data_IF_021652849305
#
_entry.id   IF_021652849305
#
_cell.length_a   1.000
_cell.length_b   1.000
_cell.length_c   1.000
_cell.angle_alpha   90.00
_cell.angle_beta   90.00
_cell.angle_gamma   90.00
#
_symmetry.space_group_name_H-M   'P 1'
#
loop_
_entity.id
_entity.type
_entity.pdbx_description
1 polymer ?
#
# COMPACT_ATOMS: atom_id res chain seq x y z
N UNK A 1 37.80 -21.47 -13.47
CA UNK A 1 36.98 -22.33 -12.41
C UNK A 1 37.47 -22.08 -11.35
N UNK A 2 36.71 -21.06 -10.23
CA UNK A 2 37.59 -20.95 -9.14
C UNK A 2 36.18 -21.34 -8.33
N UNK A 3 36.82 -22.55 -7.74
CA UNK A 3 36.19 -23.08 -6.07
C UNK A 3 35.76 -22.46 -5.11
N UNK A 4 34.52 -22.51 -5.00
CA UNK A 4 34.33 -21.44 -3.66
C UNK A 4 34.22 -22.28 -2.61
N UNK A 5 35.52 -21.49 -1.80
CA UNK A 5 35.82 -21.84 -0.60
C UNK A 5 34.62 -22.43 0.49
N UNK A 6 34.20 -23.98 0.57
CA UNK A 6 33.20 -23.91 1.30
C UNK A 6 33.22 -24.00 2.80
N UNK A 7 34.25 -23.78 3.48
CA UNK A 7 35.16 -24.07 4.88
C UNK A 7 35.68 -22.49 5.70
N UNK A 8 34.72 -21.67 5.10
CA UNK A 8 35.30 -20.19 5.68
C UNK A 8 34.45 -19.86 6.99
N UNK A 9 34.37 -19.76 8.14
CA UNK A 9 33.76 -19.34 9.01
C UNK A 9 32.80 -17.98 9.20
N UNK A 10 31.13 -18.47 8.46
CA UNK A 10 30.45 -16.90 8.32
C UNK A 10 30.59 -16.11 9.75
N UNK A 11 31.02 -15.03 9.27
CA UNK A 11 30.66 -14.04 10.70
C UNK A 11 29.33 -13.92 11.39
N UNK A 12 29.33 -14.36 12.63
CA UNK A 12 27.93 -14.26 13.16
C UNK A 12 27.19 -13.02 12.60
N UNK A 13 26.34 -13.12 11.76
CA UNK A 13 25.22 -11.61 11.71
C UNK A 13 25.48 -11.63 9.95
N UNK A 14 26.25 -12.54 9.19
CA UNK A 14 26.63 -12.43 7.48
C UNK A 14 24.85 -13.11 7.20
N UNK A 15 23.69 -12.36 6.56
CA UNK A 15 23.13 -12.54 5.56
C UNK A 15 23.22 -12.56 4.31
N UNK A 16 23.58 -13.73 3.96
CA UNK A 16 23.13 -13.60 2.71
C UNK A 16 22.12 -12.64 1.68
N UNK A 17 23.04 -12.29 0.93
CA UNK A 17 22.08 -11.41 -0.34
C UNK A 17 21.29 -12.00 -0.81
N UNK A 18 20.13 -12.12 -0.39
CA UNK A 18 18.58 -12.63 -1.69
C UNK A 18 18.21 -11.24 -2.07
N UNK A 19 18.27 -12.20 -3.50
CA UNK A 19 17.74 -10.91 -4.77
C UNK A 19 16.46 -10.63 -4.10
N UNK A 20 15.75 -9.58 -4.18
CA UNK A 20 14.59 -8.61 -4.02
C UNK A 20 13.68 -9.43 -3.89
N UNK A 21 13.42 -10.18 -4.98
CA UNK A 21 12.20 -11.24 -4.89
C UNK A 21 11.85 -12.43 -3.91
N UNK A 22 13.29 -12.97 -3.22
CA UNK A 22 13.46 -14.19 -2.58
C UNK A 22 13.32 -13.47 -1.16
N UNK A 23 13.63 -11.71 -0.87
CA UNK A 23 13.28 -11.26 0.51
C UNK A 23 11.48 -11.75 0.98
N UNK A 24 11.83 -13.01 1.94
CA UNK A 24 10.52 -13.07 2.90
C UNK A 24 10.47 -12.56 3.77
N UNK A 25 9.33 -11.49 4.39
CA UNK A 25 9.12 -10.96 5.90
C UNK A 25 8.33 -11.76 6.94
N UNK A 26 9.01 -12.50 7.38
CA UNK A 26 8.64 -13.28 8.75
C UNK A 26 7.67 -12.00 9.78
N UNK A 27 6.59 -12.30 9.85
CA UNK A 27 5.42 -11.49 10.24
C UNK A 27 4.36 -12.71 11.34
N UNK A 28 4.12 -11.83 12.15
CA UNK A 28 3.09 -12.76 12.77
C UNK A 28 1.64 -13.18 11.88
N UNK A 29 0.69 -14.30 12.08
CA UNK A 29 -0.79 -14.01 11.21
C UNK A 29 -1.29 -14.16 12.67
N UNK A 30 -2.49 -13.70 11.84
CA UNK A 30 -3.75 -13.92 12.73
C UNK A 30 -4.28 -15.27 13.38
N UNK A 31 -2.87 -15.78 13.47
CA UNK A 31 -3.33 -17.83 14.28
C UNK A 31 -2.63 -17.73 15.44
N UNK A 32 -1.46 -16.54 15.31
CA UNK A 32 -0.25 -16.58 16.23
C UNK A 32 1.13 -17.04 15.90
N UNK A 33 1.11 -17.32 14.47
CA UNK A 33 2.19 -18.18 14.29
C UNK A 33 3.18 -17.13 13.41
N UNK A 34 4.10 -17.39 13.21
CA UNK A 34 5.39 -16.47 12.26
C UNK A 34 5.31 -17.00 11.09
N UNK A 35 4.55 -16.43 10.30
CA UNK A 35 4.99 -16.60 8.68
C UNK A 35 5.15 -16.11 7.96
N UNK A 36 5.92 -16.78 6.57
CA UNK A 36 7.14 -15.96 5.92
C UNK A 36 5.95 -15.64 4.57
N UNK A 37 6.15 -14.55 4.11
CA UNK A 37 5.22 -13.94 3.33
C UNK A 37 6.25 -12.86 2.35
N UNK A 38 5.88 -13.17 1.23
CA UNK A 38 6.78 -12.39 0.52
C UNK A 38 6.19 -10.60 0.28
N UNK A 39 7.27 -9.85 -0.41
CA UNK A 39 6.24 -8.65 -0.14
C UNK A 39 5.29 -8.36 -0.71
N UNK A 40 4.56 -9.12 -1.84
CA UNK A 40 3.78 -8.91 -2.73
C UNK A 40 2.52 -9.56 -1.53
N UNK A 41 2.87 -10.93 -1.12
CA UNK A 41 1.45 -10.99 0.15
C UNK A 41 1.59 -10.82 1.03
N UNK A 42 2.21 -9.83 1.28
CA UNK A 42 2.17 -9.06 2.61
C UNK A 42 1.06 -8.07 2.45
N UNK A 43 1.17 -7.32 1.11
CA UNK A 43 0.58 -6.43 0.31
C UNK A 43 0.87 -4.90 1.16
N UNK A 44 -0.13 -4.29 1.42
CA UNK A 44 -0.40 -3.09 2.23
C UNK A 44 0.54 -3.11 3.55
N UNK A 45 1.54 -2.12 3.56
CA UNK A 45 2.04 -2.19 5.19
C UNK A 45 1.18 -2.52 6.70
N UNK A 46 1.60 -3.01 7.20
CA UNK A 46 0.57 -3.58 8.87
C UNK A 46 1.16 -2.33 9.36
N UNK A 47 0.72 -1.84 10.71
CA UNK A 47 1.46 -1.03 12.06
C UNK A 47 2.56 -1.48 12.46
N UNK A 48 4.21 -1.11 11.68
CA UNK A 48 4.93 -1.12 12.64
C UNK A 48 4.91 -0.73 13.77
N UNK A 49 4.26 0.25 14.91
CA UNK A 49 4.69 0.50 15.89
C UNK A 49 4.43 2.39 15.81
N UNK A 50 4.94 2.90 14.21
CA UNK A 50 5.40 4.33 13.82
C UNK A 50 4.62 4.94 13.08
N UNK A 51 3.40 4.87 13.11
CA UNK A 51 2.64 5.52 12.82
C UNK A 51 1.85 6.04 13.62
N UNK A 52 1.15 7.64 13.37
CA UNK A 52 0.10 8.06 14.31
C UNK A 52 -1.41 7.66 14.14
N UNK A 53 -1.33 6.71 12.73
CA UNK A 53 -3.00 6.20 12.01
C UNK A 53 -2.83 4.87 11.67
N UNK A 54 -3.40 4.09 12.61
CA UNK A 54 -3.74 2.51 11.81
C UNK A 54 -3.82 2.36 10.24
N UNK A 55 -3.02 1.98 10.07
CA UNK A 55 -3.37 1.41 8.39
C UNK A 55 -4.95 0.99 8.42
N UNK A 56 -5.64 1.19 7.23
CA UNK A 56 -6.66 0.05 6.90
C UNK A 56 -6.30 -1.42 6.47
N UNK A 57 -5.99 -1.93 6.96
CA UNK A 57 -5.63 -3.81 6.56
C UNK A 57 -6.41 -4.24 5.55
N UNK A 58 -7.47 -3.97 4.96
CA UNK A 58 -8.82 -4.76 4.73
C UNK A 58 -8.38 -4.07 3.13
N UNK A 59 -8.89 -5.18 1.93
CA UNK A 59 -8.93 -4.76 0.56
C UNK A 59 -10.56 -3.76 0.43
N UNK A 60 -11.91 -4.53 1.73
CA UNK A 60 -12.96 -4.26 1.71
C UNK A 60 -13.04 -2.45 1.95
N UNK A 61 -11.97 -2.26 3.22
CA UNK A 61 -11.96 -0.84 3.66
C UNK A 61 -11.35 -0.04 3.06
N UNK A 62 -10.09 -0.24 2.01
CA UNK A 62 -9.91 0.48 1.03
C UNK A 62 -10.58 0.86 -0.14
N UNK A 63 -11.45 -0.49 -0.45
CA UNK A 63 -12.17 -0.49 -1.48
C UNK A 63 -13.27 1.14 -1.57
N UNK A 64 -13.55 0.64 0.04
CA UNK A 64 -14.68 1.66 0.64
C UNK A 64 -14.20 3.43 0.50
N UNK A 65 -12.65 3.73 0.86
CA UNK A 65 -12.11 4.47 1.11
C UNK A 65 -12.23 5.49 -0.60
N UNK A 66 -11.49 4.39 -1.36
CA UNK A 66 -11.26 4.70 -2.64
C UNK A 66 -12.19 5.55 -3.19
N UNK A 67 -13.77 4.74 -3.07
CA UNK A 67 -14.64 5.02 -3.76
C UNK A 67 -15.27 6.35 -3.05
N UNK A 68 -15.16 6.18 -1.60
CA UNK A 68 -15.44 7.49 -1.26
C UNK A 68 -14.76 8.72 -1.51
N UNK A 69 -13.65 8.47 -2.05
CA UNK A 69 -12.35 10.05 -2.26
C UNK A 69 -12.98 9.90 -4.10
N UNK A 70 -13.24 9.39 -4.19
CA UNK A 70 -13.66 9.28 -5.95
C UNK A 70 -14.96 10.50 -5.72
N UNK A 71 -15.57 9.66 -4.97
CA UNK A 71 -17.02 10.38 -4.83
C UNK A 71 -17.07 11.89 -4.23
N UNK A 72 -16.37 12.65 -3.69
CA UNK A 72 -15.53 13.83 -2.93
C UNK A 72 -15.40 14.48 -4.11
N UNK A 73 -14.08 13.16 -4.99
CA UNK A 73 -13.59 13.98 -6.18
C UNK A 73 -14.62 14.70 -7.32
N UNK A 74 -15.43 13.88 -7.47
CA UNK A 74 -16.19 13.82 -8.48
C UNK A 74 -17.49 15.71 -8.10
N UNK A 75 -17.68 15.68 -6.70
CA UNK A 75 -18.19 16.52 -6.20
C UNK A 75 -17.10 18.06 -6.44
N UNK A 76 -16.54 17.84 -5.85
CA UNK A 76 -15.06 18.85 -6.19
C UNK A 76 -14.98 19.20 -8.11
N UNK A 77 -15.08 18.59 -8.32
CA UNK A 77 -14.62 18.48 -9.83
C UNK A 77 -16.07 19.35 -10.45
N UNK A 78 -17.08 18.91 -9.69
CA UNK A 78 -19.03 19.63 -10.31
C UNK A 78 -18.78 20.94 -9.91
N UNK A 79 -17.77 21.40 -8.70
CA UNK A 79 -17.78 22.73 -8.11
C UNK A 79 -17.07 23.23 -9.11
N UNK A 80 -15.72 23.16 -9.59
CA UNK A 80 -15.28 23.82 -10.27
C UNK A 80 -15.63 24.43 -11.94
N UNK A 81 -16.67 23.00 -12.28
CA UNK A 81 -17.17 23.70 -13.60
C UNK A 81 -18.10 24.40 -13.24
N UNK A 82 -18.92 24.44 -12.30
CA UNK A 82 -20.03 25.56 -12.02
C UNK A 82 -19.21 26.76 -12.00
N UNK A 83 -18.33 27.23 -11.19
CA UNK A 83 -17.18 28.08 -10.95
C UNK A 83 -17.08 28.83 -12.39
N UNK A 84 -16.74 28.12 -13.45
CA UNK A 84 -16.30 28.26 -14.70
C UNK A 84 -17.51 28.72 -15.48
N UNK A 85 -18.59 28.17 -15.13
CA UNK A 85 -20.01 28.58 -16.08
C UNK A 85 -20.46 29.85 -15.48
N UNK A 86 -20.61 29.59 -13.81
CA UNK A 86 -20.47 31.22 -13.24
C UNK A 86 -19.70 32.65 -13.32
N UNK A 87 -18.89 32.36 -14.18
CA UNK A 87 -17.55 32.99 -14.95
C UNK A 87 -16.98 33.80 -13.71
N UNK A 88 -16.77 33.33 -12.30
CA UNK A 88 -16.02 33.20 -11.18
C UNK A 88 -14.44 33.03 -11.19
N UNK A 89 -13.85 33.81 -12.50
CA UNK A 89 -12.23 33.31 -12.41
C UNK A 89 -11.39 33.53 -11.48
N UNK A 90 -11.91 34.75 -10.86
CA UNK A 90 -10.76 34.84 -9.86
C UNK A 90 -10.84 34.02 -8.45
N UNK A 91 -12.43 33.47 -7.86
CA UNK A 91 -12.39 32.20 -7.75
C UNK A 91 -11.13 30.71 -7.76
N UNK A 92 -11.57 30.39 -9.23
CA UNK A 92 -10.80 29.30 -9.94
C UNK A 92 -9.21 29.39 -9.68
N UNK A 93 -9.25 30.88 -10.14
CA UNK A 93 -7.70 30.75 -10.27
C UNK A 93 -7.04 31.05 -8.36
N UNK A 94 -7.64 31.41 -7.89
CA UNK A 94 -6.96 31.04 -6.08
C UNK A 94 -7.07 29.30 -5.92
N UNK A 95 -8.25 28.48 -6.80
CA UNK A 95 -8.68 27.58 -6.12
C UNK A 95 -8.18 26.01 -6.97
N UNK A 96 -7.66 26.59 -7.89
CA UNK A 96 -7.60 25.94 -9.29
C UNK A 96 -6.40 24.05 -8.37
N UNK A 97 -5.35 24.49 -7.60
CA UNK A 97 -4.25 24.10 -7.12
C UNK A 97 -4.61 22.61 -6.50
N UNK A 98 -6.02 23.50 -5.88
CA UNK A 98 -6.77 22.25 -4.93
C UNK A 98 -6.85 20.89 -5.66
N UNK A 99 -6.99 20.93 -6.66
CA UNK A 99 -7.49 20.22 -7.85
C UNK A 99 -5.98 19.12 -8.39
N UNK A 100 -4.44 19.45 -8.20
CA UNK A 100 -3.83 18.56 -7.94
C UNK A 100 -3.42 17.97 -6.88
N UNK A 101 -3.56 18.56 -5.42
CA UNK A 101 -3.72 18.34 -4.34
C UNK A 101 -4.73 16.76 -4.25
N UNK A 102 -5.57 17.02 -4.41
CA UNK A 102 -6.74 16.01 -4.03
C UNK A 102 -6.48 14.40 -5.02
N UNK A 103 -5.66 14.37 -5.99
CA UNK A 103 -4.98 13.54 -6.77
C UNK A 103 -4.09 12.27 -6.26
N UNK A 104 -3.66 13.33 -5.00
CA UNK A 104 -2.42 12.50 -4.09
C UNK A 104 -3.40 11.33 -3.33
N UNK A 105 -3.78 11.48 -2.75
CA UNK A 105 -5.30 10.81 -1.97
C UNK A 105 -6.04 9.88 -2.79
N UNK A 106 -6.12 10.11 -3.72
CA UNK A 106 -7.16 9.57 -4.57
C UNK A 106 -6.63 8.40 -5.51
N UNK A 107 -4.90 8.62 -5.85
CA UNK A 107 -4.10 7.60 -6.10
C UNK A 107 -3.87 6.49 -5.70
N UNK A 108 -3.93 7.27 -4.46
CA UNK A 108 -2.67 6.28 -3.09
C UNK A 108 -3.70 5.36 -2.23
N UNK A 109 -5.67 5.63 -2.56
CA UNK A 109 -6.50 4.77 -2.00
C UNK A 109 -6.81 3.61 -3.24
N UNK A 110 -6.84 3.74 -4.34
CA UNK A 110 -7.01 3.08 -5.68
C UNK A 110 -5.86 2.01 -5.50
N UNK A 111 -4.46 2.88 -5.64
CA UNK A 111 -3.08 1.57 -5.27
C UNK A 111 -3.05 0.78 -4.19
N UNK A 112 -3.62 1.51 -3.00
CA UNK A 112 -3.58 0.64 -1.73
C UNK A 112 -4.78 -0.44 -2.08
N UNK A 113 -5.60 -0.23 -2.44
CA UNK A 113 -7.04 -0.99 -2.79
C UNK A 113 -6.44 -2.20 -3.85
N UNK A 114 -5.72 -2.15 -5.13
CA UNK A 114 -5.25 -3.12 -5.68
C UNK A 114 -3.91 -3.84 -5.05
N UNK A 115 -3.03 -3.20 -4.32
CA UNK A 115 -2.26 -4.01 -3.80
C UNK A 115 -2.43 -5.15 -2.67
N UNK A 116 -3.60 -4.79 -1.71
CA UNK A 116 -4.06 -5.56 -0.99
C UNK A 116 -5.19 -6.47 -1.85
N UNK A 117 -5.70 -6.16 -3.09
CA UNK A 117 -6.45 -7.26 -3.13
C UNK A 117 -6.01 -8.36 -3.83
N UNK A 118 -4.10 -7.92 -4.60
CA UNK A 118 -3.18 -8.50 -5.27
C UNK A 118 -2.73 -9.66 -4.53
N UNK A 119 -2.30 -8.94 -2.59
CA UNK A 119 -2.27 -9.52 -1.96
C UNK A 119 -3.15 -11.30 -1.36
N UNK A 120 -4.39 -10.45 -0.85
CA UNK A 120 -5.12 -11.30 -0.63
C UNK A 120 -5.39 -12.73 -1.51
N UNK A 121 -5.08 -12.17 -2.77
CA UNK A 121 -5.35 -13.58 -3.96
C UNK A 121 -4.21 -14.46 -3.97
N UNK A 122 -2.61 -14.14 -3.78
CA UNK A 122 -1.82 -15.02 -3.36
C UNK A 122 -1.38 -15.39 -2.29
N UNK A 123 -2.00 -14.85 -1.31
CA UNK A 123 -2.56 -15.18 0.31
C UNK A 123 -3.49 -16.82 0.31
N UNK A 124 -4.40 -16.19 -0.42
CA UNK A 124 -5.66 -17.45 -0.65
C UNK A 124 -4.77 -18.54 -1.44
N UNK A 125 -4.28 -17.95 -2.47
CA UNK A 125 -3.33 -19.25 -3.67
C UNK A 125 -2.29 -19.97 -2.45
N UNK A 126 -1.74 -19.52 -1.71
CA UNK A 126 -0.86 -20.37 -1.02
C UNK A 126 -1.40 -21.07 0.45
N UNK A 127 -2.65 -20.62 0.69
CA UNK A 127 -3.48 -20.80 2.11
C UNK A 127 -2.56 -20.27 3.41
N UNK A 128 -2.13 -18.82 2.90
CA UNK A 128 -1.37 -17.90 3.90
C UNK A 128 -2.50 -17.94 4.97
N UNK A 129 -2.31 -17.29 6.37
CA UNK A 129 -2.98 -16.83 7.44
C UNK A 129 -3.12 -15.34 6.97
N UNK A 130 -4.13 -14.50 7.36
CA UNK A 130 -3.19 -12.92 7.28
C UNK A 130 -2.37 -12.52 8.34
N UNK A 131 -1.79 -11.65 8.00
CA UNK A 131 -0.80 -10.96 8.56
C UNK A 131 -1.46 -9.93 9.65
N UNK A 132 -1.21 -9.99 10.66
CA UNK A 132 -1.57 -9.54 11.70
C UNK A 132 -0.34 -8.59 12.43
N UNK A 133 -0.42 -7.47 13.69
CA UNK A 133 0.72 -7.17 14.11
C UNK A 133 0.84 -7.89 15.19
#
# INVERSE_FOLDING_TARGET
MARRSRDVPQEPGYVSYQPPEERVLHRLAENGEVVAYTSEEYGVRKDDGGGFIKPVNSSRGLLFLAVLITIAFAGMLYGLVQIAITAQWDILGRTWWMFLVIQIPLLAGWAGYFKERKAEKLRKARNLPRPVD
#
